data_IF_539349325182
#
_entry.id   IF_539349325182
#
_cell.length_a   1.000
_cell.length_b   1.000
_cell.length_c   1.000
_cell.angle_alpha   90.00
_cell.angle_beta   90.00
_cell.angle_gamma   90.00
#
_symmetry.space_group_name_H-M   'P 1'
#
loop_
_entity.id
_entity.type
_entity.pdbx_description
1 polymer ?
#
# COMPACT_ATOMS: atom_id res chain seq x y z
N UNK A 1 -2.98 -15.40 -21.52
CA UNK A 1 -2.01 -13.97 -21.41
C UNK A 1 -2.49 -13.61 -19.70
N UNK A 2 -1.15 -14.38 -19.26
CA UNK A 2 -1.14 -13.47 -17.35
C UNK A 2 -1.00 -12.04 -17.63
N UNK A 3 -2.44 -11.56 -17.60
CA UNK A 3 -1.98 -10.09 -17.28
C UNK A 3 -1.39 -9.80 -15.74
N UNK A 4 0.02 -8.57 -16.86
CA UNK A 4 0.94 -8.44 -15.74
C UNK A 4 0.41 -7.56 -14.40
N UNK A 5 -0.03 -8.22 -13.20
CA UNK A 5 -0.67 -7.64 -12.31
C UNK A 5 0.31 -6.24 -11.72
N UNK A 6 -0.72 -5.04 -12.34
CA UNK A 6 -0.18 -3.41 -12.40
C UNK A 6 0.75 -3.36 -10.85
N UNK A 7 2.25 -3.53 -10.59
CA UNK A 7 2.48 -3.15 -9.65
C UNK A 7 2.02 -1.36 -9.21
N UNK A 8 1.99 -1.25 -7.73
CA UNK A 8 1.82 0.37 -7.78
C UNK A 8 2.98 0.67 -7.82
N UNK A 9 3.12 2.34 -8.60
CA UNK A 9 4.33 2.64 -8.95
C UNK A 9 5.33 3.10 -7.90
N UNK A 10 4.49 3.51 -6.53
CA UNK A 10 5.28 3.66 -5.33
C UNK A 10 5.57 2.42 -4.58
N UNK A 11 5.17 1.26 -4.79
CA UNK A 11 5.86 0.09 -4.07
C UNK A 11 7.01 -0.01 -3.45
N UNK A 12 7.97 0.07 -4.41
CA UNK A 12 9.21 0.06 -3.89
C UNK A 12 9.49 1.09 -2.39
N UNK A 13 9.01 2.04 -2.48
CA UNK A 13 9.70 2.58 -1.49
C UNK A 13 8.42 2.91 -0.20
N UNK A 14 6.98 2.29 -0.87
CA UNK A 14 5.99 2.48 0.03
C UNK A 14 5.83 1.68 1.53
N UNK A 15 5.86 2.49 2.61
CA UNK A 15 5.83 1.54 3.56
C UNK A 15 5.23 0.52 4.18
N UNK A 16 4.24 -0.04 3.23
CA UNK A 16 3.46 -1.46 3.21
C UNK A 16 4.59 -2.51 3.17
N UNK A 17 5.08 -2.21 2.18
CA UNK A 17 6.07 -2.79 1.87
C UNK A 17 7.28 -3.43 2.96
N UNK A 18 7.74 -2.77 3.43
CA UNK A 18 8.49 -2.70 4.67
C UNK A 18 7.60 -3.10 5.40
N UNK A 19 6.19 -2.84 6.29
CA UNK A 19 5.68 -3.89 6.95
C UNK A 19 5.74 -4.95 6.75
N UNK A 20 5.34 -5.50 5.71
CA UNK A 20 4.80 -6.80 4.69
C UNK A 20 6.16 -7.77 5.58
N UNK A 21 7.04 -6.75 4.53
CA UNK A 21 8.78 -7.71 4.92
C UNK A 21 9.33 -8.30 5.93
N UNK A 22 8.91 -7.43 7.26
CA UNK A 22 9.05 -7.19 8.63
C UNK A 22 7.87 -8.23 9.35
N UNK A 23 6.78 -9.24 8.67
CA UNK A 23 5.97 -9.81 9.18
C UNK A 23 4.76 -8.83 10.02
N UNK A 24 4.60 -7.47 9.77
CA UNK A 24 3.72 -6.93 10.33
C UNK A 24 2.39 -6.57 10.27
N UNK A 25 2.59 -6.64 8.57
CA UNK A 25 1.29 -6.76 7.80
C UNK A 25 1.47 -7.80 6.97
N UNK A 26 -0.23 -8.01 7.31
CA UNK A 26 -0.65 -9.40 6.30
C UNK A 26 -0.44 -9.28 4.77
N UNK A 27 0.20 -10.35 4.16
CA UNK A 27 0.47 -10.31 2.49
C UNK A 27 -0.83 -10.05 2.14
N UNK A 28 -2.05 -9.85 2.42
CA UNK A 28 -3.19 -9.86 1.65
C UNK A 28 -3.56 -8.47 1.24
N UNK A 29 -2.97 -7.73 2.24
CA UNK A 29 -2.76 -5.91 1.84
C UNK A 29 -1.89 -6.00 0.73
N UNK A 30 -1.03 -6.60 0.55
CA UNK A 30 -0.23 -6.09 -0.31
C UNK A 30 -0.46 -7.14 -2.08
N UNK A 31 -1.42 -7.78 -1.68
CA UNK A 31 -2.18 -8.10 -2.68
C UNK A 31 -3.06 -7.36 -3.54
N UNK A 32 -4.38 -7.53 -2.46
CA UNK A 32 -5.30 -6.74 -2.79
C UNK A 32 -5.12 -5.08 -2.94
N UNK A 33 -4.13 -4.38 -2.50
CA UNK A 33 -3.93 -3.09 -3.10
C UNK A 33 -2.92 -2.61 -3.67
N UNK A 34 -1.56 -3.24 -3.30
CA UNK A 34 -0.31 -2.83 -4.13
C UNK A 34 -0.02 -3.80 -5.18
N UNK A 35 -0.60 -4.96 -5.17
CA UNK A 35 -0.59 -5.74 -6.45
C UNK A 35 -1.86 -5.87 -7.09
N UNK A 36 -2.82 -5.24 -7.38
CA UNK A 36 -4.16 -4.93 -7.94
C UNK A 36 -5.00 -3.48 -8.32
N UNK A 37 -3.54 -3.41 -9.38
CA UNK A 37 -3.65 -1.61 -10.14
C UNK A 37 -4.08 -0.51 -8.84
N UNK A 38 -3.48 -0.60 -7.68
CA UNK A 38 -3.67 0.47 -6.52
C UNK A 38 -5.20 0.57 -6.39
N UNK A 39 -6.40 -0.43 -7.12
CA UNK A 39 -7.78 0.40 -6.56
C UNK A 39 -7.81 0.71 -4.89
N UNK A 40 -8.54 1.58 -5.53
CA UNK A 40 -9.36 1.86 -3.70
C UNK A 40 -7.88 2.24 -2.50
N UNK A 41 -7.03 2.50 -2.50
CA UNK A 41 -5.77 2.76 -1.98
C UNK A 41 -5.72 4.15 -1.91
N UNK A 42 -6.37 4.35 -0.42
CA UNK A 42 -6.18 5.82 0.05
C UNK A 42 -4.38 6.64 0.35
N UNK A 43 -3.87 6.02 0.91
CA UNK A 43 -2.40 6.22 0.25
C UNK A 43 -2.11 6.88 -1.26
N UNK A 44 -2.32 5.41 -1.85
CA UNK A 44 -1.89 6.35 -3.56
C UNK A 44 -2.77 7.13 -4.01
N UNK A 45 -4.24 7.42 -3.65
CA UNK A 45 -4.95 8.63 -3.78
C UNK A 45 -4.26 10.01 -2.90
N UNK A 46 -3.54 10.01 -1.72
CA UNK A 46 -2.58 10.94 -1.23
C UNK A 46 -1.95 11.32 -2.02
N UNK A 47 -0.52 10.48 -2.00
CA UNK A 47 0.52 10.45 -2.52
C UNK A 47 0.08 11.60 -4.14
N UNK A 48 -0.95 10.71 -4.84
CA UNK A 48 -1.17 11.65 -5.99
C UNK A 48 -1.19 13.17 -5.86
N UNK A 49 -2.53 13.58 -4.93
CA UNK A 49 -2.73 15.07 -4.44
C UNK A 49 -1.58 15.42 -3.39
N UNK A 50 -0.56 14.98 -3.39
CA UNK A 50 0.18 15.44 -2.95
C UNK A 50 -0.02 16.03 -1.37
N UNK A 51 -0.99 14.83 -0.53
CA UNK A 51 -1.41 15.00 0.91
C UNK A 51 -0.77 14.59 1.81
N UNK A 52 0.07 14.86 2.64
CA UNK A 52 0.85 14.26 3.81
C UNK A 52 0.33 13.23 4.42
N UNK A 53 0.53 12.06 4.71
CA UNK A 53 0.12 11.04 5.71
C UNK A 53 1.39 10.26 6.24
N UNK A 54 0.61 9.98 7.32
CA UNK A 54 1.37 9.32 8.23
C UNK A 54 1.94 7.63 7.63
N UNK A 55 3.31 7.28 8.03
CA UNK A 55 3.68 5.68 7.50
C UNK A 55 2.91 4.98 7.92
N UNK A 56 2.03 4.94 9.01
CA UNK A 56 1.49 3.90 9.53
C UNK A 56 -0.06 3.73 9.37
N UNK A 57 -0.16 4.47 8.38
CA UNK A 57 -1.68 4.95 7.40
C UNK A 57 -1.71 3.62 6.16
N UNK A 58 -2.85 2.50 6.57
CA UNK A 58 -3.36 1.48 5.73
C UNK A 58 -3.82 2.03 4.47
N UNK A 59 -3.88 0.77 3.39
CA UNK A 59 -4.59 1.16 2.23
C UNK A 59 -5.82 1.55 1.83
N UNK A 60 -6.55 1.35 3.07
CA UNK A 60 -8.16 1.62 3.56
C UNK A 60 -7.95 3.30 3.94
N UNK A 61 -6.84 4.24 4.61
CA UNK A 61 -7.05 5.26 4.94
C UNK A 61 -7.50 5.08 6.12
N UNK A 62 -7.21 3.87 7.39
CA UNK A 62 -7.69 3.84 8.67
C UNK A 62 -5.53 3.81 8.81
N UNK A 63 -5.41 4.14 10.46
CA UNK A 63 -4.00 4.59 10.74
C UNK A 63 -3.94 3.58 12.04
N UNK A 64 -2.93 2.29 12.05
CA UNK A 64 -2.60 1.18 12.65
C UNK A 64 -1.60 1.88 13.68
N UNK A 65 -1.97 1.98 14.89
CA UNK A 65 -0.88 2.67 15.28
C UNK A 65 0.09 1.36 16.64
N UNK A 66 -0.11 0.48 15.88
CA UNK A 66 0.98 -1.15 16.04
C UNK A 66 2.10 -1.45 15.11
N UNK A 67 1.68 -0.39 14.06
CA UNK A 67 2.66 -0.79 12.68
C UNK A 67 4.49 -0.03 12.80
#
# INVERSE_FOLDING_TARGET
MQSMRKICKHYPNCPMKRFWLQGKLDKEWIKNYCWNEHKNCKRYEAEEKGIPHPDNMLPDGTINKKL
#
